data_IF_709340676244
#
_entry.id   IF_709340676244
#
_cell.length_a   1.000
_cell.length_b   1.000
_cell.length_c   1.000
_cell.angle_alpha   90.00
_cell.angle_beta   90.00
_cell.angle_gamma   90.00
#
_symmetry.space_group_name_H-M   'P 1'
#
loop_
_entity.id
_entity.type
_entity.pdbx_description
1 polymer ?
#
# COMPACT_ATOMS: atom_id res chain seq x y z
N UNK A 1 -9.08 -16.46 11.26
CA UNK A 1 -8.17 -15.24 11.53
C UNK A 1 -7.60 -15.16 10.10
N UNK A 2 -8.68 -13.79 9.54
CA UNK A 2 -7.71 -13.77 7.85
C UNK A 2 -6.23 -12.86 8.08
N UNK A 3 -5.46 -13.31 7.83
CA UNK A 3 -4.77 -12.85 8.07
C UNK A 3 -3.91 -11.85 6.70
N UNK A 4 -4.48 -10.69 6.96
CA UNK A 4 -4.10 -9.23 5.85
C UNK A 4 -2.24 -9.65 5.31
N UNK A 5 -2.26 -9.76 4.37
CA UNK A 5 -1.06 -10.08 3.26
C UNK A 5 -0.74 -8.81 2.78
N UNK A 6 0.51 -8.55 3.94
CA UNK A 6 1.27 -7.20 3.29
C UNK A 6 2.25 -7.16 2.17
N UNK A 7 2.36 -6.63 1.44
CA UNK A 7 3.34 -6.52 0.41
C UNK A 7 4.03 -4.89 0.46
N UNK A 8 5.63 -5.40 0.65
CA UNK A 8 6.66 -4.21 0.78
C UNK A 8 7.06 -3.71 -0.44
N UNK A 9 7.17 -2.68 -0.70
CA UNK A 9 7.73 -1.98 -2.33
C UNK A 9 8.75 -2.21 -1.70
N UNK A 10 9.23 -2.70 -3.84
CA UNK A 10 10.44 -3.08 -3.74
C UNK A 10 11.76 -1.96 -3.91
N UNK A 11 10.92 -0.41 -3.90
CA UNK A 11 12.03 0.64 -3.81
C UNK A 11 12.25 0.98 -2.23
N UNK A 12 11.84 0.09 -1.81
CA UNK A 12 12.36 0.13 -0.06
C UNK A 12 13.40 -0.66 0.16
N UNK A 13 14.90 0.02 0.10
CA UNK A 13 16.45 -0.13 0.31
C UNK A 13 15.95 -0.31 2.01
N UNK A 14 17.71 -0.09 2.14
CA UNK A 14 17.77 -0.43 3.71
C UNK A 14 17.59 1.01 4.53
N UNK A 15 17.23 2.23 3.99
CA UNK A 15 17.06 3.56 4.45
C UNK A 15 16.08 4.22 3.77
N UNK A 16 15.92 4.05 2.86
CA UNK A 16 14.47 5.00 2.21
C UNK A 16 13.18 4.12 2.36
N UNK A 17 12.11 5.26 2.97
CA UNK A 17 10.59 5.52 2.56
C UNK A 17 9.96 3.82 2.37
N UNK A 18 10.22 3.28 3.20
CA UNK A 18 9.55 1.58 3.29
C UNK A 18 7.69 1.56 3.72
N UNK A 19 7.25 1.98 2.17
CA UNK A 19 5.78 1.58 2.78
C UNK A 19 5.52 -0.13 1.82
N UNK A 20 3.92 -0.47 2.91
CA UNK A 20 3.69 -1.26 2.70
C UNK A 20 1.94 -0.99 2.78
N UNK A 21 1.41 -2.13 1.27
CA UNK A 21 0.27 -2.43 1.18
C UNK A 21 -0.72 -3.84 1.28
N UNK A 22 -1.66 -3.44 1.58
CA UNK A 22 -2.50 -4.74 1.98
C UNK A 22 -3.87 -4.82 1.40
N UNK A 23 -4.53 -6.05 0.46
CA UNK A 23 -5.43 -5.40 -0.14
C UNK A 23 -6.66 -6.38 0.07
N UNK A 24 -7.84 -5.48 0.89
CA UNK A 24 -8.81 -6.48 1.55
C UNK A 24 -10.11 -6.07 0.34
N UNK A 25 -11.39 -7.17 0.64
CA UNK A 25 -12.11 -6.98 -0.05
C UNK A 25 -13.01 -5.88 -0.14
N UNK A 26 -12.85 -5.14 0.85
CA UNK A 26 -13.25 -3.17 0.43
C UNK A 26 -12.26 -2.46 0.40
N UNK A 27 -11.01 -2.69 0.71
CA UNK A 27 -10.38 -1.47 1.04
C UNK A 27 -8.79 -2.04 0.90
N UNK A 28 -8.00 -0.82 0.44
CA UNK A 28 -6.52 -1.32 0.45
C UNK A 28 -6.03 0.04 1.52
N UNK A 29 -5.09 -1.07 2.19
CA UNK A 29 -4.57 -0.50 3.41
C UNK A 29 -2.98 -0.10 2.83
N UNK A 30 -2.30 1.05 3.61
CA UNK A 30 -1.40 1.07 3.57
C UNK A 30 -0.90 1.90 4.78
N UNK A 31 0.34 1.63 4.40
CA UNK A 31 1.20 2.06 6.42
C UNK A 31 2.88 1.91 5.84
N UNK A 32 3.29 2.82 6.49
CA UNK A 32 4.78 2.44 6.88
C UNK A 32 5.58 1.49 7.58
N UNK A 33 6.55 0.66 7.26
CA UNK A 33 6.83 -0.56 7.73
C UNK A 33 7.66 -0.88 8.70
N UNK A 34 8.10 0.56 9.13
CA UNK A 34 9.01 1.18 10.23
C UNK A 34 8.06 0.91 11.14
N UNK A 35 6.78 1.19 11.18
CA UNK A 35 5.98 1.44 11.90
C UNK A 35 4.33 0.55 11.74
N UNK A 36 4.98 -1.18 11.65
CA UNK A 36 4.22 -1.90 11.56
C UNK A 36 2.68 -2.05 12.21
N UNK A 37 3.22 -1.71 13.33
CA UNK A 37 2.16 -1.72 14.78
C UNK A 37 0.91 -0.11 15.03
N UNK A 38 1.40 1.31 14.01
CA UNK A 38 1.19 2.21 13.94
C UNK A 38 -0.21 2.12 13.32
N UNK A 39 -0.26 3.26 13.14
CA UNK A 39 -1.66 4.01 12.44
C UNK A 39 -1.70 3.53 10.88
N UNK A 40 -2.83 2.95 10.37
CA UNK A 40 -2.93 2.51 8.55
C UNK A 40 -3.77 3.55 7.83
N UNK A 41 -3.60 3.68 6.55
CA UNK A 41 -4.57 4.36 5.78
C UNK A 41 -5.11 3.46 5.12
N UNK A 42 -6.13 3.60 4.87
CA UNK A 42 -7.28 2.67 4.28
C UNK A 42 -8.18 3.69 3.10
N UNK A 43 -8.04 3.31 1.60
CA UNK A 43 -8.93 3.57 0.70
C UNK A 43 -9.82 2.58 0.65
N UNK A 44 -10.98 3.18 -0.01
CA UNK A 44 -11.65 2.08 -0.81
C UNK A 44 -11.28 2.04 -1.82
N UNK A 45 -11.85 0.86 -2.52
CA UNK A 45 -10.88 0.20 -3.84
C UNK A 45 -10.99 0.74 -4.97
N UNK A 46 -12.15 1.54 -5.43
CA UNK A 46 -12.47 2.59 -6.15
C UNK A 46 -11.49 4.11 -6.15
N UNK A 47 -11.28 4.60 -5.26
CA UNK A 47 -10.64 5.80 -4.72
C UNK A 47 -9.02 5.18 -4.98
N UNK A 48 -8.38 4.19 -4.93
CA UNK A 48 -7.26 3.22 -5.00
C UNK A 48 -7.25 2.89 -6.51
N UNK A 49 -7.94 2.48 -7.31
CA UNK A 49 -7.67 2.42 -8.81
C UNK A 49 -8.19 3.74 -9.43
N UNK A 50 -8.63 5.17 -8.60
CA UNK A 50 -8.49 6.35 -9.65
C UNK A 50 -7.38 6.97 -9.02
N UNK A 51 -6.70 6.69 -7.77
CA UNK A 51 -5.49 6.99 -7.39
C UNK A 51 -4.48 6.18 -8.17
N UNK A 52 -4.64 5.13 -9.09
CA UNK A 52 -3.78 4.93 -9.37
C UNK A 52 -3.50 4.88 -11.02
N UNK A 53 -4.62 5.50 -11.27
CA UNK A 53 -4.71 5.49 -12.94
C UNK A 53 -4.44 7.32 -13.38
N UNK A 54 -4.08 7.48 -12.26
CA UNK A 54 -3.37 9.29 -12.25
C UNK A 54 -1.89 9.16 -12.05
N UNK A 55 -1.17 7.92 -11.17
CA UNK A 55 -0.11 7.83 -10.91
C UNK A 55 0.97 6.96 -11.87
N UNK A 56 0.35 5.84 -12.46
CA UNK A 56 0.85 5.44 -13.61
C UNK A 56 1.46 5.95 -14.49
N UNK A 57 2.58 5.93 -14.64
CA UNK A 57 3.37 7.15 -15.95
C UNK A 57 3.27 5.66 -16.76
N UNK A 58 2.44 5.71 -17.73
CA UNK A 58 2.82 4.49 -18.86
C UNK A 58 4.16 3.76 -19.05
N UNK A 59 4.54 3.07 -18.42
CA UNK A 59 5.36 1.39 -18.67
C UNK A 59 5.19 0.81 -19.76
N UNK A 60 6.24 1.04 -20.91
CA UNK A 60 5.72 0.11 -21.99
C UNK A 60 6.33 -1.19 -21.57
#
# INVERSE_FOLDING_TARGET
>A
MTSTQWRKSSYSGDSSNCVEIATTPTAVLVRDSKASSGARLAFPRSVWADFLSRSVKDVC
#
